data_IF_561757122170
#
_entry.id   IF_561757122170
#
_cell.length_a   1.000
_cell.length_b   1.000
_cell.length_c   1.000
_cell.angle_alpha   90.00
_cell.angle_beta   90.00
_cell.angle_gamma   90.00
#
_symmetry.space_group_name_H-M   'P 1'
#
loop_
_entity.id
_entity.type
_entity.pdbx_description
1 polymer ?
#
# COMPACT_ATOMS: atom_id res chain seq x y z
N UNK A 1 5.46 -1.36 -0.43
CA UNK A 1 5.08 -1.17 -1.86
C UNK A 1 4.69 0.28 -1.57
N UNK A 2 5.28 1.22 -2.79
CA UNK A 2 4.79 2.49 -3.02
C UNK A 2 3.53 2.87 -3.54
N UNK A 3 2.55 3.09 -3.20
CA UNK A 3 1.12 3.22 -3.67
C UNK A 3 1.60 4.38 -4.42
N UNK A 4 0.80 4.18 -5.98
CA UNK A 4 0.67 5.41 -6.77
C UNK A 4 -0.92 5.14 -6.94
N UNK A 5 -2.15 5.77 -6.56
CA UNK A 5 -3.17 5.25 -6.23
C UNK A 5 -4.02 6.75 -7.85
N UNK A 6 -3.70 6.10 -9.18
CA UNK A 6 -4.09 6.76 -9.72
C UNK A 6 -4.68 6.39 -11.00
N UNK A 7 -4.93 5.14 -10.88
CA UNK A 7 -6.04 4.14 -11.80
C UNK A 7 -7.51 4.70 -12.25
N UNK A 8 -7.88 4.47 -13.33
CA UNK A 8 -9.38 4.90 -13.69
C UNK A 8 -10.55 4.02 -12.62
N UNK A 9 -11.42 4.71 -12.21
CA UNK A 9 -12.17 3.91 -11.96
C UNK A 9 -11.70 3.55 -9.78
N UNK A 10 -10.93 4.22 -9.51
CA UNK A 10 -10.59 4.65 -7.90
C UNK A 10 -11.46 4.98 -7.23
N UNK A 11 -12.37 4.35 -6.18
CA UNK A 11 -13.30 4.96 -5.04
C UNK A 11 -12.54 5.01 -3.58
N UNK A 12 -12.82 6.27 -3.44
CA UNK A 12 -12.24 5.93 -1.84
C UNK A 12 -13.79 6.37 -0.69
N UNK A 13 -13.61 6.04 0.86
CA UNK A 13 -14.29 5.99 1.41
C UNK A 13 -13.39 6.02 2.70
N UNK A 14 -14.58 6.53 3.88
CA UNK A 14 -13.94 6.71 4.78
C UNK A 14 -14.62 5.02 5.26
N UNK A 15 -13.15 4.83 6.40
CA UNK A 15 -12.75 3.82 7.07
C UNK A 15 -12.86 3.59 8.79
N UNK A 16 -13.36 2.50 9.41
CA UNK A 16 -13.41 2.14 10.81
C UNK A 16 -11.81 2.56 10.60
N UNK A 17 -11.47 3.65 12.04
CA UNK A 17 -10.40 4.20 12.76
C UNK A 17 -9.34 2.58 12.97
N UNK A 18 -7.88 2.97 13.26
CA UNK A 18 -7.31 1.77 13.70
C UNK A 18 -6.79 2.50 15.32
N UNK A 19 -6.79 1.87 16.29
CA UNK A 19 -6.68 1.99 17.38
C UNK A 19 -5.36 1.50 17.71
N UNK A 20 -4.22 1.90 17.87
CA UNK A 20 -2.97 1.16 18.22
C UNK A 20 -2.05 2.28 19.07
N UNK A 21 -1.28 1.90 20.06
CA UNK A 21 0.13 2.27 21.06
C UNK A 21 -0.94 3.51 21.34
N UNK A 22 -2.52 3.79 21.46
CA UNK A 22 -2.57 5.00 22.31
C UNK A 22 -3.03 6.25 21.15
N UNK A 23 -2.65 5.80 20.58
CA UNK A 23 -3.27 6.85 18.79
C UNK A 23 -4.54 6.19 18.12
N UNK A 24 -5.13 6.90 17.96
CA UNK A 24 -6.41 6.54 16.82
C UNK A 24 -6.29 6.94 15.59
N UNK A 25 -6.30 6.08 14.51
CA UNK A 25 -5.65 6.34 12.97
C UNK A 25 -6.62 6.43 12.49
N UNK A 26 -7.20 8.05 11.68
CA UNK A 26 -8.38 7.45 10.62
C UNK A 26 -7.73 6.55 9.57
N UNK A 27 -8.77 6.41 8.83
CA UNK A 27 -8.97 5.40 8.23
C UNK A 27 -9.54 6.05 6.61
N UNK A 28 -9.11 5.48 5.44
CA UNK A 28 -9.21 5.84 4.00
C UNK A 28 -9.15 4.60 3.49
N UNK A 29 -10.23 3.75 3.21
CA UNK A 29 -10.76 2.52 2.57
C UNK A 29 -10.69 3.14 0.93
N UNK A 30 -9.53 2.17 0.11
CA UNK A 30 -9.59 2.39 -1.23
C UNK A 30 -10.06 1.47 -1.68
N UNK A 31 -10.72 1.31 -2.82
CA UNK A 31 -11.43 -0.07 -3.52
C UNK A 31 -11.40 0.60 -5.06
N UNK A 32 -12.11 -0.24 -5.66
CA UNK A 32 -12.39 -0.03 -7.30
C UNK A 32 -13.51 0.18 -7.67
N UNK A 33 -14.00 0.55 -8.57
CA UNK A 33 -15.37 0.20 -9.28
C UNK A 33 -15.68 -0.74 -9.80
N UNK A 34 -16.72 -1.68 -10.48
CA UNK A 34 -17.02 -3.43 -10.27
C UNK A 34 -16.95 -3.33 -11.71
N UNK A 35 -15.76 -4.47 -12.11
CA UNK A 35 -15.33 -5.07 -13.06
C UNK A 35 -13.94 -3.85 -13.74
N UNK A 36 -13.39 -3.07 -12.80
CA UNK A 36 -12.04 -2.19 -13.22
C UNK A 36 -11.07 -3.08 -12.79
N UNK A 37 -9.94 -3.43 -13.28
CA UNK A 37 -8.64 -4.52 -12.71
C UNK A 37 -9.31 -5.99 -12.72
N UNK A 38 -8.55 -6.47 -12.66
CA UNK A 38 -8.46 -8.25 -12.48
C UNK A 38 -8.55 -8.17 -10.78
N UNK A 39 -8.51 -7.46 -9.85
CA UNK A 39 -9.21 -8.38 -8.70
C UNK A 39 -10.14 -6.78 -8.14
N UNK A 40 -11.37 -6.78 -8.38
CA UNK A 40 -11.71 -5.41 -7.74
C UNK A 40 -12.24 -5.55 -6.42
N UNK A 41 -11.97 -6.93 -5.67
CA UNK A 41 -12.57 -7.04 -4.67
C UNK A 41 -11.29 -7.39 -3.69
N UNK A 42 -10.00 -6.51 -3.91
CA UNK A 42 -8.79 -6.18 -3.52
C UNK A 42 -9.27 -5.30 -2.50
N UNK A 43 -8.81 -4.71 -1.13
CA UNK A 43 -9.17 -3.65 -0.13
C UNK A 43 -7.92 -3.13 -0.04
N UNK A 44 -7.67 -1.89 0.21
CA UNK A 44 -6.49 -0.79 0.75
C UNK A 44 -7.64 0.02 1.67
N UNK A 45 -6.48 -0.32 3.10
CA UNK A 45 -6.99 1.00 4.15
C UNK A 45 -6.00 1.64 4.28
N UNK A 46 -5.66 2.71 4.10
CA UNK A 46 -4.67 4.03 4.78
C UNK A 46 -5.12 4.55 6.19
N UNK A 47 -4.06 4.30 7.03
CA UNK A 47 -4.23 4.63 8.43
C UNK A 47 -3.13 5.91 8.27
N UNK A 48 -3.91 7.22 8.58
CA UNK A 48 -2.77 8.18 8.66
C UNK A 48 -2.78 9.02 10.48
N UNK A 49 -1.82 9.17 11.00
CA UNK A 49 -1.47 9.95 12.18
C UNK A 49 -2.66 11.15 11.88
N UNK A 50 -3.37 11.37 13.15
CA UNK A 50 -4.47 12.46 13.25
C UNK A 50 -3.58 13.41 13.20
N UNK A 51 -2.84 14.03 13.73
CA UNK A 51 -1.78 15.62 13.93
C UNK A 51 -0.50 15.47 12.37
N UNK A 52 0.17 15.15 12.09
CA UNK A 52 0.94 14.86 11.34
C UNK A 52 0.51 14.31 9.68
N UNK A 53 -0.81 13.97 9.79
CA UNK A 53 -1.78 13.58 8.58
C UNK A 53 -0.26 12.72 7.43
N UNK A 54 0.74 12.15 8.45
CA UNK A 54 1.36 11.20 7.71
C UNK A 54 0.68 9.56 7.64
N UNK A 55 0.55 9.10 6.26
CA UNK A 55 0.43 7.62 6.61
C UNK A 55 1.55 6.87 7.11
N UNK A 56 1.04 5.40 8.49
CA UNK A 56 1.77 5.15 9.82
C UNK A 56 1.47 3.90 8.76
N UNK A 57 0.17 3.22 8.57
CA UNK A 57 -0.32 2.13 8.53
C UNK A 57 -0.97 1.75 7.53
N UNK A 58 -1.14 0.69 6.64
CA UNK A 58 -1.73 -0.06 5.35
C UNK A 58 -2.26 -1.24 5.72
N UNK A 59 -3.51 -1.41 5.78
CA UNK A 59 -4.26 -2.76 5.71
C UNK A 59 -4.44 -2.79 4.58
N UNK A 60 -3.92 -4.40 4.02
CA UNK A 60 -4.57 -4.48 2.65
C UNK A 60 -5.24 -6.39 2.54
N UNK A 61 -6.35 -6.25 1.83
CA UNK A 61 -6.81 -7.60 1.80
C UNK A 61 -6.65 -8.44 0.18
N UNK A 62 -5.79 -9.74 -0.09
CA UNK A 62 -5.76 -10.08 -1.32
C UNK A 62 -7.07 -11.28 -1.56
N UNK A 63 -7.68 -10.83 -2.94
CA UNK A 63 -8.41 -11.90 -3.00
C UNK A 63 -7.96 -13.29 -3.72
N UNK A 64 -6.84 -13.46 -4.64
CA UNK A 64 -6.14 -14.17 -5.27
C UNK A 64 -6.46 -15.73 -4.82
N UNK A 65 -7.20 -16.43 -5.93
CA UNK A 65 -8.33 -17.49 -5.31
C UNK A 65 -8.57 -17.89 -4.60
N UNK A 66 -9.58 -16.70 -3.54
CA UNK A 66 -10.90 -16.81 -2.89
C UNK A 66 -12.19 -15.61 -3.66
N UNK A 67 -13.49 -16.21 -3.66
CA UNK A 67 -14.86 -15.82 -3.78
C UNK A 67 -14.89 -14.65 -2.80
N UNK A 68 -14.32 -13.50 -3.27
CA UNK A 68 -15.46 -12.38 -2.97
C UNK A 68 -14.22 -11.47 -1.94
N UNK A 69 -14.50 -10.82 -1.08
CA UNK A 69 -13.38 -9.51 -0.25
C UNK A 69 -12.83 -10.35 1.37
N UNK A 70 -11.54 -10.25 1.07
CA UNK A 70 -11.05 -10.62 2.11
C UNK A 70 -11.51 -10.70 3.60
N UNK A 71 -11.96 -11.28 4.14
CA UNK A 71 -11.95 -10.92 5.86
C UNK A 71 -10.77 -10.65 6.64
N UNK A 72 -9.62 -10.71 6.13
CA UNK A 72 -8.22 -11.05 7.15
C UNK A 72 -7.36 -9.55 6.40
N UNK A 73 -6.87 -8.61 6.69
CA UNK A 73 -5.79 -7.62 6.16
C UNK A 73 -4.43 -8.32 6.84
N UNK A 74 -3.72 -8.25 5.94
CA UNK A 74 -2.46 -8.12 6.38
C UNK A 74 -2.21 -6.45 6.65
N UNK A 75 -0.79 -6.57 7.57
CA UNK A 75 -0.63 -4.88 8.03
C UNK A 75 0.67 -4.40 7.44
N UNK A 76 1.00 -3.38 6.95
CA UNK A 76 2.27 -2.67 6.96
C UNK A 76 2.42 -1.22 7.57
N UNK A 77 3.60 -1.29 8.17
CA UNK A 77 4.00 -0.08 9.29
C UNK A 77 5.15 0.70 8.26
N UNK A 78 4.36 1.98 8.12
CA UNK A 78 5.48 3.15 7.34
C UNK A 78 6.42 3.76 8.41
N UNK A 79 7.54 3.19 9.38
CA UNK A 79 7.97 3.84 10.06
C UNK A 79 8.87 5.07 9.94
N UNK A 80 9.13 5.54 8.44
CA UNK A 80 10.09 6.42 8.55
C UNK A 80 9.79 7.15 7.29
N UNK A 81 10.20 8.42 7.06
CA UNK A 81 9.75 9.17 5.72
C UNK A 81 10.85 9.77 5.74
N UNK A 82 11.75 10.55 4.46
CA UNK A 82 12.43 11.05 3.96
C UNK A 82 11.74 11.92 2.56
N UNK A 83 12.64 12.89 2.36
CA UNK A 83 12.07 13.59 1.54
C UNK A 83 13.35 13.68 0.01
N UNK A 84 12.40 13.56 -0.83
CA UNK A 84 13.52 13.39 -2.00
C UNK A 84 13.08 14.22 -3.07
N UNK A 85 13.72 15.39 -3.52
CA UNK A 85 13.90 16.22 -4.62
C UNK A 85 11.76 16.63 -4.19
N UNK A 86 11.50 17.24 -3.24
CA UNK A 86 9.99 17.18 -2.82
C UNK A 86 9.32 16.66 -2.44
N UNK A 87 9.35 15.37 -2.52
CA UNK A 87 8.13 14.16 -2.44
C UNK A 87 8.87 13.88 -0.97
N UNK A 88 7.65 13.03 -0.30
CA UNK A 88 7.86 12.37 0.69
C UNK A 88 7.57 11.16 0.59
N UNK A 89 8.60 9.81 1.13
CA UNK A 89 8.52 9.06 0.59
C UNK A 89 9.09 7.98 1.53
N UNK A 90 8.36 6.64 1.37
CA UNK A 90 9.11 5.71 2.79
C UNK A 90 11.00 5.21 2.77
N UNK A 91 11.15 5.68 4.09
CA UNK A 91 12.50 5.58 4.14
C UNK A 91 12.46 3.56 4.91
N UNK A 92 11.78 3.53 5.22
CA UNK A 92 11.83 2.53 5.86
C UNK A 92 9.93 1.41 5.76
N UNK A 93 9.26 0.48 5.92
CA UNK A 93 8.90 -0.02 5.88
C UNK A 93 8.60 -1.31 6.78
N UNK A 94 7.64 -2.03 7.34
CA UNK A 94 7.84 -2.96 7.78
C UNK A 94 6.66 -4.23 8.06
N UNK A 95 6.56 -5.32 7.38
CA UNK A 95 5.43 -5.83 7.79
C UNK A 95 4.74 -6.59 8.87
N UNK A 96 4.00 -6.99 9.54
CA UNK A 96 3.11 -7.35 10.53
C UNK A 96 2.67 -8.36 10.86
N UNK A 97 2.77 -8.86 11.87
CA UNK A 97 2.21 -9.96 12.30
C UNK A 97 0.81 -9.95 12.76
N UNK A 98 -0.58 -10.52 12.83
CA UNK A 98 -1.93 -10.17 13.07
C UNK A 98 -2.18 -10.91 13.60
N UNK A 99 -3.29 -10.38 14.78
CA UNK A 99 -4.00 -11.08 15.43
C UNK A 99 -5.22 -10.69 15.85
N UNK A 100 -6.36 -11.37 15.81
CA UNK A 100 -7.72 -10.92 16.07
C UNK A 100 -8.10 -9.83 14.88
N UNK A 101 -7.11 -9.60 13.64
CA UNK A 101 -7.48 -8.60 12.29
C UNK A 101 -6.62 -7.30 13.13
N UNK A 102 -5.80 -7.06 13.75
CA UNK A 102 -4.90 -6.39 14.31
C UNK A 102 -3.32 -6.34 13.95
N UNK A 103 -2.82 -5.44 13.71
CA UNK A 103 -1.25 -5.46 13.78
C UNK A 103 -1.04 -5.66 15.54
N UNK A 104 0.01 -6.69 15.69
CA UNK A 104 0.84 -6.27 16.98
C UNK A 104 2.22 -6.49 17.08
N UNK A 105 3.11 -7.33 16.31
CA UNK A 105 4.11 -6.69 16.35
C UNK A 105 4.76 -7.16 14.70
N UNK A 106 6.19 -6.72 14.61
CA UNK A 106 6.87 -6.69 13.51
C UNK A 106 6.95 -8.11 13.06
N UNK A 107 7.13 -9.07 11.45
CA UNK A 107 6.88 -10.02 11.18
C UNK A 107 8.49 -10.43 10.57
N UNK A 108 9.14 -9.54 10.63
CA UNK A 108 10.56 -9.16 10.53
C UNK A 108 11.14 -8.04 10.59
N UNK A 109 12.77 -7.68 9.55
CA UNK A 109 13.28 -6.76 9.48
C UNK A 109 12.67 -5.91 8.75
N UNK A 110 13.09 -4.75 8.96
CA UNK A 110 12.55 -3.60 8.13
C UNK A 110 13.40 -3.83 7.11
N UNK A 111 11.96 -3.23 5.86
CA UNK A 111 12.60 -3.20 4.41
C UNK A 111 13.03 -1.61 4.02
N UNK A 112 14.50 -1.28 4.21
CA UNK A 112 15.12 -0.32 4.15
C UNK A 112 15.36 0.74 2.23
N UNK A 113 14.97 1.84 2.00
CA UNK A 113 14.99 2.04 0.92
C UNK A 113 16.39 3.03 0.60
N UNK A 114 17.16 2.73 0.15
CA UNK A 114 19.07 3.32 -0.38
C UNK A 114 18.68 3.40 -1.81
N UNK A 115 20.15 4.65 -1.47
CA UNK A 115 20.06 5.51 -2.77
C UNK A 115 18.78 5.85 -3.64
N UNK A 116 17.84 6.25 -3.08
CA UNK A 116 16.66 6.69 -3.57
C UNK A 116 16.76 8.11 -4.56
N UNK A 117 16.26 8.07 -5.97
CA UNK A 117 16.65 9.49 -6.79
C UNK A 117 15.48 9.10 -7.34
N UNK A 118 14.72 10.70 -7.82
CA UNK A 118 13.71 11.15 -8.71
C UNK A 118 14.16 11.72 -9.61
N UNK A 119 14.29 11.71 -11.04
CA UNK A 119 14.36 12.12 -12.37
C UNK A 119 13.09 12.74 -12.79
N UNK A 120 13.23 13.97 -13.15
CA UNK A 120 11.96 14.49 -14.38
C UNK A 120 12.05 13.56 -15.70
N UNK A 121 13.32 13.30 -15.97
CA UNK A 121 13.66 12.57 -17.71
C UNK A 121 12.17 11.70 -17.45
N UNK A 122 11.89 11.76 -18.66
CA UNK A 122 11.13 10.00 -19.03
C UNK A 122 12.23 8.88 -19.06
N UNK A 123 11.21 7.96 -18.56
CA UNK A 123 12.31 6.82 -18.73
C UNK A 123 12.10 6.40 -20.02
N UNK A 124 12.85 5.59 -21.06
CA UNK A 124 12.58 5.01 -22.32
C UNK A 124 11.48 4.06 -22.17
N UNK A 125 10.75 3.96 -23.24
CA UNK A 125 9.67 3.04 -23.34
C UNK A 125 9.80 1.61 -23.75
N UNK A 126 11.21 1.40 -24.01
CA UNK A 126 11.79 -0.14 -23.84
C UNK A 126 12.13 -0.32 -22.57
N UNK A 127 12.31 0.13 -21.51
CA UNK A 127 12.12 0.15 -20.08
C UNK A 127 11.05 -0.95 -19.92
N UNK A 128 9.93 -0.57 -20.06
CA UNK A 128 8.80 -1.29 -19.94
C UNK A 128 8.42 -2.36 -20.88
N UNK A 129 8.92 -2.08 -21.85
CA UNK A 129 8.71 -3.28 -23.04
C UNK A 129 8.75 -4.79 -22.48
N UNK A 130 8.23 -5.59 -22.91
CA UNK A 130 8.31 -7.05 -22.38
C UNK A 130 9.36 -7.53 -22.92
N UNK A 131 10.43 -8.53 -22.34
CA UNK A 131 11.35 -8.81 -22.54
C UNK A 131 11.21 -10.09 -23.94
N UNK A 132 12.38 -10.49 -24.54
CA UNK A 132 12.50 -11.15 -25.61
C UNK A 132 11.72 -12.84 -24.74
N UNK A 133 12.49 -12.95 -24.07
CA UNK A 133 12.13 -14.30 -23.31
C UNK A 133 10.90 -14.15 -22.42
N UNK A 134 10.48 -13.27 -22.46
CA UNK A 134 8.39 -12.77 -21.81
C UNK A 134 7.66 -13.73 -22.52
N UNK A 135 6.92 -14.28 -21.19
CA UNK A 135 5.60 -14.93 -21.83
C UNK A 135 4.51 -14.67 -21.38
N UNK A 136 3.69 -14.46 -22.46
CA UNK A 136 1.66 -13.33 -21.59
C UNK A 136 1.69 -14.94 -21.17
N UNK A 137 0.96 -14.91 -19.95
CA UNK A 137 0.59 -15.82 -19.52
C UNK A 137 -1.18 -15.51 -19.02
N UNK A 138 -2.27 -16.42 -19.76
CA UNK A 138 -3.17 -15.95 -19.24
C UNK A 138 -4.11 -16.82 -17.73
#
# INVERSE_FOLDING_TARGET
>A
MLFLLADDGIVYNEANSLDMGGITYPGIKIGYEANIGDTPDDTHILYYHPEAKKMEWLAYGVTYGKDGTSSQYSFVKYNKWQEVNGLLIPEEITWCKIKNNKPIESAGKARIFTKVDKDAANMDKMTFSKPESGVYVE
#
